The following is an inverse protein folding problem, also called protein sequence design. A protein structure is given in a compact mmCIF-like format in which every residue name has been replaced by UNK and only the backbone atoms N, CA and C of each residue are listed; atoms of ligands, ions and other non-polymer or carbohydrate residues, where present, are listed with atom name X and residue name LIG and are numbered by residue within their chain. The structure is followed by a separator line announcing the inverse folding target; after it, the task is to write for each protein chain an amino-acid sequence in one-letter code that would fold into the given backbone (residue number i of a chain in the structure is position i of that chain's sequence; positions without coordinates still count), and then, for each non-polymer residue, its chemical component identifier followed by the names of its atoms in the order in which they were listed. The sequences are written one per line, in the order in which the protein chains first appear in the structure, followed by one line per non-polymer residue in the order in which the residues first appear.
data_IF_230772823211
#
_entry.id   IF_230772823211
#
_cell.length_a   1.000
_cell.length_b   1.000
_cell.length_c   1.000
_cell.angle_alpha   90.00
_cell.angle_beta   90.00
_cell.angle_gamma   90.00
#
_symmetry.space_group_name_H-M   'P 1'
#
loop_
_entity.id
_entity.type
_entity.pdbx_description
1 polymer ?
#
# COMPACT_ATOMS: atom_id res chain seq x y z
N UNK A 1 -63.14 -18.77 -73.68
CA UNK A 1 -62.51 -18.20 -72.87
C UNK A 1 -61.21 -19.03 -72.20
N UNK A 2 -59.96 -19.08 -72.65
CA UNK A 2 -58.82 -19.90 -72.32
C UNK A 2 -59.08 -19.96 -70.77
N UNK A 3 -58.50 -21.35 -70.27
CA UNK A 3 -58.23 -20.92 -68.78
C UNK A 3 -57.13 -20.16 -68.14
N UNK A 4 -56.41 -19.61 -68.77
CA UNK A 4 -55.58 -18.42 -68.94
C UNK A 4 -56.45 -16.72 -68.50
N UNK A 5 -57.04 -16.75 -69.64
CA UNK A 5 -58.17 -15.77 -69.17
C UNK A 5 -58.84 -15.42 -67.69
N UNK A 6 -59.15 -16.57 -66.94
CA UNK A 6 -60.15 -16.77 -65.98
C UNK A 6 -59.39 -16.55 -64.83
N UNK A 7 -57.53 -16.73 -64.79
CA UNK A 7 -57.08 -16.66 -63.87
C UNK A 7 -56.22 -15.43 -64.22
N UNK A 8 -56.44 -14.76 -64.91
CA UNK A 8 -55.99 -13.30 -65.08
C UNK A 8 -56.87 -12.22 -64.43
N UNK A 9 -58.21 -12.53 -64.73
CA UNK A 9 -59.65 -11.89 -63.90
C UNK A 9 -59.37 -11.97 -62.50
N UNK A 10 -59.25 -12.74 -62.01
CA UNK A 10 -59.18 -13.71 -60.37
C UNK A 10 -58.18 -12.61 -59.99
N UNK A 11 -56.88 -12.66 -60.33
CA UNK A 11 -56.04 -11.88 -59.88
C UNK A 11 -55.64 -10.25 -60.27
N UNK A 12 -56.91 -9.91 -61.31
CA UNK A 12 -57.07 -8.70 -61.31
C UNK A 12 -57.88 -7.84 -60.21
N UNK A 13 -58.54 -9.05 -59.54
CA UNK A 13 -60.17 -8.89 -58.59
C UNK A 13 -59.61 -8.84 -57.42
N UNK A 14 -58.66 -9.33 -57.11
CA UNK A 14 -57.20 -9.60 -56.04
C UNK A 14 -56.88 -8.52 -55.65
N UNK A 15 -56.17 -7.96 -56.63
CA UNK A 15 -55.13 -6.72 -56.65
C UNK A 15 -55.88 -5.45 -56.78
N UNK A 16 -56.89 -5.53 -57.13
CA UNK A 16 -57.65 -4.37 -57.17
C UNK A 16 -58.57 -3.69 -55.45
N UNK A 17 -58.72 -5.19 -55.01
CA UNK A 17 -59.72 -5.27 -53.95
C UNK A 17 -58.36 -4.86 -53.02
N UNK A 18 -57.01 -4.97 -52.70
CA UNK A 18 -56.11 -4.73 -51.82
C UNK A 18 -54.68 -2.84 -52.26
N UNK A 19 -55.44 -2.77 -53.53
CA UNK A 19 -55.23 -1.42 -53.91
C UNK A 19 -56.03 -0.30 -52.76
N UNK A 20 -57.22 -0.57 -53.13
CA UNK A 20 -58.37 -0.24 -53.10
C UNK A 20 -58.39 -0.32 -51.10
N UNK A 21 -57.45 -0.83 -50.52
CA UNK A 21 -58.03 -1.07 -49.18
C UNK A 21 -56.74 -0.51 -48.82
N UNK A 22 -55.61 -0.19 -49.50
CA UNK A 22 -55.15 0.91 -49.28
C UNK A 22 -55.44 2.47 -49.88
N UNK A 23 -56.34 2.47 -50.18
CA UNK A 23 -56.89 3.99 -50.62
C UNK A 23 -56.59 4.43 -51.94
N UNK A 24 -55.58 3.55 -52.69
CA UNK A 24 -55.46 3.78 -54.54
C UNK A 24 -56.74 3.43 -54.85
N UNK A 25 -57.44 4.44 -55.65
CA UNK A 25 -58.93 3.94 -56.21
C UNK A 25 -58.77 4.16 -57.92
N UNK A 26 -57.86 4.12 -58.21
CA UNK A 26 -57.42 4.29 -60.02
C UNK A 26 -57.52 3.01 -60.70
N UNK A 27 -58.33 3.25 -61.85
CA UNK A 27 -58.61 1.97 -62.28
C UNK A 27 -57.09 1.47 -63.03
N UNK A 28 -56.70 0.41 -62.74
CA UNK A 28 -55.74 -0.38 -63.53
C UNK A 28 -56.05 -1.14 -64.84
N UNK A 29 -55.31 -1.46 -65.57
CA UNK A 29 -55.88 -2.04 -66.77
C UNK A 29 -55.31 -3.50 -67.07
N UNK A 30 -55.85 -4.83 -67.18
CA UNK A 30 -55.62 -5.81 -67.29
C UNK A 30 -54.09 -6.59 -67.39
N UNK A 31 -53.44 -5.51 -68.56
CA UNK A 31 -52.08 -5.99 -69.23
C UNK A 31 -51.04 -5.39 -68.35
N UNK A 32 -51.74 -4.66 -67.10
CA UNK A 32 -50.75 -3.96 -66.28
C UNK A 32 -50.77 -5.07 -64.75
N UNK A 33 -51.37 -5.86 -64.75
CA UNK A 33 -51.55 -6.23 -63.49
C UNK A 33 -50.06 -7.22 -63.10
N UNK A 34 -49.46 -8.12 -63.90
CA UNK A 34 -48.43 -8.05 -62.98
C UNK A 34 -47.19 -7.39 -62.44
N UNK A 35 -47.24 -6.12 -63.25
CA UNK A 35 -46.00 -5.16 -63.09
C UNK A 35 -46.77 -4.59 -62.26
N UNK A 36 -47.86 -4.29 -61.63
CA UNK A 36 -48.24 -3.82 -60.59
C UNK A 36 -48.08 -4.47 -59.27
N UNK A 37 -48.62 -5.90 -59.31
CA UNK A 37 -48.74 -6.98 -58.59
C UNK A 37 -46.89 -6.83 -58.13
N UNK A 38 -46.19 -6.84 -58.93
CA UNK A 38 -44.45 -6.84 -58.71
C UNK A 38 -44.11 -5.80 -57.41
N UNK A 39 -44.62 -4.51 -58.13
CA UNK A 39 -44.17 -3.01 -57.36
C UNK A 39 -44.86 -2.89 -56.19
N UNK A 40 -46.35 -3.06 -56.04
CA UNK A 40 -46.75 -3.59 -54.43
C UNK A 40 -46.22 -4.79 -53.90
N UNK A 41 -45.25 -5.49 -54.24
CA UNK A 41 -44.71 -6.69 -53.75
C UNK A 41 -43.49 -6.40 -52.98
N UNK A 42 -42.60 -5.27 -53.97
CA UNK A 42 -41.16 -4.93 -53.50
C UNK A 42 -41.75 -3.67 -52.62
N UNK A 43 -42.30 -2.91 -52.49
CA UNK A 43 -42.94 -1.73 -51.88
C UNK A 43 -42.92 -2.32 -50.41
N UNK A 44 -44.03 -3.26 -50.22
CA UNK A 44 -44.21 -3.85 -48.94
C UNK A 44 -43.04 -4.42 -48.16
N UNK A 45 -42.62 -5.38 -48.84
CA UNK A 45 -40.74 -5.58 -48.67
C UNK A 45 -39.81 -4.80 -48.07
N UNK A 46 -40.00 -3.69 -48.91
CA UNK A 46 -39.29 -2.46 -48.59
C UNK A 46 -39.44 -1.59 -47.32
N UNK A 47 -40.87 -1.87 -47.17
CA UNK A 47 -41.61 -0.94 -46.09
C UNK A 47 -41.17 -1.59 -44.73
N UNK A 48 -41.43 -3.22 -45.02
CA UNK A 48 -41.13 -4.17 -43.87
C UNK A 48 -39.43 -4.17 -43.58
N UNK A 49 -38.60 -4.14 -44.82
CA UNK A 49 -37.12 -4.20 -44.14
C UNK A 49 -36.74 -2.66 -43.58
N UNK A 50 -37.37 -1.59 -43.78
CA UNK A 50 -36.88 0.07 -43.37
C UNK A 50 -37.81 -0.11 -41.62
N UNK A 51 -38.60 -0.52 -41.19
CA UNK A 51 -39.66 -0.85 -39.98
C UNK A 51 -38.37 -1.63 -39.37
N UNK A 52 -37.77 -3.24 -39.78
CA UNK A 52 -37.17 -3.61 -39.25
C UNK A 52 -35.90 -3.08 -38.85
N UNK A 53 -35.22 -2.56 -39.70
CA UNK A 53 -34.29 -1.47 -39.46
C UNK A 53 -34.05 -0.32 -38.71
N UNK A 54 -35.33 0.46 -38.89
CA UNK A 54 -35.68 1.45 -37.63
C UNK A 54 -35.59 0.89 -36.14
N UNK A 55 -36.23 -0.40 -36.36
CA UNK A 55 -36.46 -1.24 -34.75
C UNK A 55 -34.64 -1.64 -34.42
N UNK A 56 -33.94 -1.90 -34.88
CA UNK A 56 -32.34 -2.19 -34.89
C UNK A 56 -31.67 -1.19 -34.66
N UNK A 57 -32.22 0.03 -35.36
CA UNK A 57 -31.30 1.33 -35.06
C UNK A 57 -31.24 1.94 -33.60
N UNK A 58 -33.24 1.95 -33.47
CA UNK A 58 -33.38 2.40 -31.84
C UNK A 58 -32.87 1.48 -30.97
N UNK A 59 -32.54 0.47 -31.02
CA UNK A 59 -32.49 -0.80 -30.14
C UNK A 59 -30.87 -0.56 -29.51
N UNK A 60 -29.81 -0.10 -30.75
CA UNK A 60 -28.27 -0.14 -30.72
C UNK A 60 -28.34 1.42 -30.18
N UNK A 61 -29.27 2.48 -30.08
CA UNK A 61 -28.87 3.88 -29.79
C UNK A 61 -29.30 3.57 -28.37
N UNK A 62 -30.20 2.59 -27.74
CA UNK A 62 -30.44 2.58 -26.66
C UNK A 62 -29.26 1.85 -25.66
N UNK A 63 -28.59 0.72 -26.18
CA UNK A 63 -27.66 0.08 -25.86
C UNK A 63 -26.22 1.00 -25.85
N UNK A 64 -26.59 1.68 -26.74
CA UNK A 64 -25.04 2.94 -26.71
C UNK A 64 -24.98 3.97 -25.66
N UNK A 65 -26.20 4.09 -25.05
CA UNK A 65 -26.47 5.48 -24.35
C UNK A 65 -26.52 4.72 -23.02
N UNK A 66 -26.77 3.43 -23.00
CA UNK A 66 -26.16 2.11 -21.54
C UNK A 66 -25.15 2.13 -21.20
N UNK A 67 -24.30 1.77 -22.11
CA UNK A 67 -23.26 1.74 -22.22
C UNK A 67 -21.98 2.64 -22.07
N UNK A 68 -22.65 4.18 -22.55
CA UNK A 68 -21.85 5.56 -21.85
C UNK A 68 -22.30 5.26 -20.42
N UNK A 69 -23.66 5.29 -20.13
CA UNK A 69 -23.65 5.18 -18.64
C UNK A 69 -22.76 4.20 -17.67
N UNK A 70 -22.70 3.32 -18.11
CA UNK A 70 -21.55 2.37 -17.46
C UNK A 70 -20.20 2.92 -17.80
N UNK A 71 -19.76 3.07 -18.60
CA UNK A 71 -18.27 3.67 -18.80
C UNK A 71 -17.55 4.51 -18.13
N UNK A 72 -18.43 5.91 -18.22
CA UNK A 72 -18.36 7.17 -17.61
C UNK A 72 -17.50 7.19 -16.02
N UNK A 73 -18.24 6.59 -15.45
CA UNK A 73 -17.76 6.35 -14.42
C UNK A 73 -16.87 5.08 -13.76
N UNK A 74 -16.52 4.56 -14.64
CA UNK A 74 -15.45 3.59 -14.68
C UNK A 74 -14.48 4.17 -15.20
N UNK A 75 -14.20 5.22 -16.37
CA UNK A 75 -13.47 5.90 -16.62
C UNK A 75 -13.00 6.96 -16.08
N UNK A 76 -13.86 7.77 -14.88
CA UNK A 76 -13.37 8.35 -13.70
C UNK A 76 -12.45 7.81 -12.96
N UNK A 77 -13.37 6.80 -12.44
CA UNK A 77 -12.42 5.69 -11.44
C UNK A 77 -10.91 5.64 -11.91
N UNK A 78 -10.70 5.22 -13.00
CA UNK A 78 -9.69 4.53 -13.40
C UNK A 78 -8.65 6.11 -13.67
N UNK A 79 -9.29 7.08 -13.79
CA UNK A 79 -8.43 8.01 -13.95
C UNK A 79 -8.08 8.57 -12.92
N UNK A 80 -8.93 8.28 -11.46
CA UNK A 80 -8.66 8.61 -9.84
C UNK A 80 -7.34 7.91 -9.38
N UNK A 81 -7.94 6.34 -10.20
CA UNK A 81 -6.73 4.95 -9.41
C UNK A 81 -5.41 5.47 -10.18
N UNK A 82 -5.13 5.88 -10.97
CA UNK A 82 -4.22 6.66 -11.92
C UNK A 82 -3.49 7.31 -11.11
N UNK A 83 -4.24 8.57 -10.73
CA UNK A 83 -3.48 9.86 -10.01
C UNK A 83 -2.81 9.67 -8.74
N UNK A 84 -3.44 8.65 -7.93
CA UNK A 84 -3.04 7.99 -6.88
C UNK A 84 -2.35 7.41 -6.66
N UNK A 85 -2.41 6.46 -7.70
CA UNK A 85 -0.66 5.81 -7.70
C UNK A 85 0.39 5.77 -7.96
N UNK A 86 0.00 7.13 -9.22
CA UNK A 86 1.28 8.18 -9.01
C UNK A 86 1.67 8.52 -8.58
N UNK A 87 0.56 9.51 -7.51
CA UNK A 87 1.47 10.20 -6.32
C UNK A 87 1.83 9.24 -5.29
N UNK A 88 1.68 8.20 -5.05
CA UNK A 88 2.19 6.94 -3.66
C UNK A 88 3.51 6.98 -4.47
N UNK A 89 3.41 6.39 -5.75
CA UNK A 89 4.85 5.74 -6.28
C UNK A 89 5.97 7.32 -5.83
N UNK A 90 5.53 8.78 -6.23
CA UNK A 90 5.91 9.70 -5.64
C UNK A 90 6.47 9.57 -4.14
N UNK A 91 5.79 9.50 -3.47
CA UNK A 91 5.52 9.13 -1.71
C UNK A 91 6.86 8.09 -1.53
N UNK A 92 6.69 7.21 -1.99
CA UNK A 92 7.99 6.29 -1.94
C UNK A 92 9.11 6.70 -1.97
N UNK A 93 8.92 6.83 -3.22
CA UNK A 93 10.76 7.57 -3.97
C UNK A 93 11.10 8.50 -2.74
N UNK A 94 10.40 9.46 -2.50
CA UNK A 94 10.81 10.83 -1.47
C UNK A 94 11.34 10.23 -0.18
N UNK A 95 10.64 8.92 0.42
CA UNK A 95 10.53 8.28 1.26
C UNK A 95 11.82 7.50 1.36
N UNK A 96 12.16 6.84 0.33
CA UNK A 96 13.01 6.03 0.18
C UNK A 96 14.62 7.01 0.06
N UNK A 97 14.48 7.78 -0.52
CA UNK A 97 15.50 9.29 -0.65
C UNK A 97 15.88 9.78 1.02
N UNK A 98 14.78 10.14 1.54
CA UNK A 98 14.59 10.38 3.19
C UNK A 98 15.43 9.83 3.87
N UNK A 99 15.57 8.53 3.55
CA UNK A 99 15.59 7.20 4.26
C UNK A 99 17.10 7.14 4.24
N UNK A 100 17.35 6.93 3.33
CA UNK A 100 18.67 6.62 3.08
C UNK A 100 19.48 7.69 3.02
N UNK A 101 19.19 9.28 2.87
CA UNK A 101 20.25 10.52 3.62
C UNK A 101 19.99 10.31 5.21
N UNK A 102 19.10 9.74 5.71
CA UNK A 102 19.06 9.71 7.72
C UNK A 102 19.91 8.75 7.68
N UNK A 103 20.25 7.33 7.12
CA UNK A 103 21.11 6.36 7.15
C UNK A 103 22.47 6.48 6.77
N UNK A 104 23.00 7.36 5.94
CA UNK A 104 24.04 8.11 5.48
C UNK A 104 24.15 8.79 6.56
N UNK A 105 23.65 9.81 6.95
CA UNK A 105 23.90 11.02 8.30
C UNK A 105 24.40 10.09 9.52
N UNK A 106 23.45 9.19 9.56
CA UNK A 106 23.74 8.38 10.54
C UNK A 106 25.19 7.02 10.94
N UNK A 107 25.83 6.85 9.33
CA UNK A 107 26.89 6.37 9.11
C UNK A 107 28.07 6.93 9.98
N UNK A 108 27.76 7.91 9.04
CA UNK A 108 28.70 9.49 9.35
C UNK A 108 28.88 9.68 10.87
N UNK A 109 28.11 9.76 11.87
CA UNK A 109 28.23 10.17 12.72
C UNK A 109 28.48 9.29 13.67
N UNK A 110 28.58 7.59 13.78
CA UNK A 110 29.03 6.20 13.71
C UNK A 110 30.40 6.30 14.03
N UNK A 111 30.81 6.52 12.44
CA UNK A 111 32.43 6.89 12.05
C UNK A 111 32.89 8.24 13.01
N UNK A 112 32.82 9.00 13.07
CA UNK A 112 32.99 10.02 13.79
C UNK A 112 33.27 9.69 15.29
N UNK A 113 31.83 9.13 15.80
CA UNK A 113 32.23 8.24 17.24
C UNK A 113 33.53 7.33 17.61
N UNK A 114 33.56 6.45 16.60
CA UNK A 114 34.55 5.33 16.52
C UNK A 114 35.76 5.98 16.80
N UNK A 115 35.93 6.91 15.63
CA UNK A 115 37.43 7.41 15.64
C UNK A 115 37.62 8.15 16.90
N UNK A 116 36.80 8.74 17.54
CA UNK A 116 36.73 9.61 18.87
C UNK A 116 37.22 8.47 20.50
N UNK A 117 36.19 7.62 20.12
CA UNK A 117 36.33 5.95 21.08
C UNK A 117 38.06 5.69 20.88
N UNK A 118 38.61 5.61 19.46
CA UNK A 118 39.97 5.30 19.09
C UNK A 118 41.27 6.07 19.66
N UNK A 119 40.62 7.32 19.82
CA UNK A 119 41.46 8.73 20.49
C UNK A 119 41.36 8.84 21.86
N UNK A 120 40.43 8.52 22.64
CA UNK A 120 40.04 8.32 23.83
C UNK A 120 40.52 7.48 24.79
N UNK A 121 40.95 5.80 23.95
CA UNK A 121 41.18 4.61 24.05
C UNK A 121 43.02 5.17 24.55
N UNK A 122 43.27 5.51 23.51
CA UNK A 122 45.00 5.89 23.15
C UNK A 122 45.49 6.90 24.11
N UNK A 123 44.61 7.74 24.26
CA UNK A 123 44.78 8.95 25.44
C UNK A 123 44.97 8.30 26.85
N UNK A 124 43.86 7.37 27.28
CA UNK A 124 43.57 6.69 28.52
C UNK A 124 45.15 5.65 28.53
N UNK A 125 45.16 5.27 27.45
CA UNK A 125 46.30 4.44 27.95
C UNK A 125 47.71 4.75 28.01
N UNK A 126 47.87 6.19 27.57
CA UNK A 126 49.39 6.89 27.44
C UNK A 126 49.03 7.36 29.40
N UNK A 127 47.75 7.66 29.29
CA UNK A 127 47.81 8.27 30.78
C UNK A 127 48.03 7.58 32.08
N UNK A 128 47.58 6.34 31.81
CA UNK A 128 47.57 4.68 32.58
C UNK A 128 49.51 4.14 32.98
N UNK A 129 50.02 4.67 31.87
CA UNK A 129 51.00 4.29 31.65
C UNK A 129 52.22 5.46 32.35
N UNK A 130 51.81 6.82 32.01
CA UNK A 130 52.46 7.77 32.49
C UNK A 130 52.31 7.48 34.66
N UNK A 131 50.85 7.24 34.87
CA UNK A 131 50.45 7.08 36.43
C UNK A 131 51.33 6.00 36.92
N UNK A 132 51.28 4.81 36.34
CA UNK A 132 51.82 3.56 36.74
C UNK A 132 53.68 3.87 36.80
N UNK A 133 54.03 4.53 36.02
CA UNK A 133 55.57 5.59 36.00
C UNK A 133 55.91 6.21 37.43
N UNK A 134 54.80 7.01 37.27
CA UNK A 134 55.01 8.01 38.69
C UNK A 134 55.02 6.87 39.73
N UNK A 135 53.96 6.48 40.30
CA UNK A 135 53.46 5.70 40.88
C UNK A 135 54.81 4.32 41.10
N UNK A 136 55.79 4.12 40.45
CA UNK A 136 56.95 3.19 40.57
C UNK A 136 57.83 4.43 41.29
N UNK A 137 57.96 5.53 40.60
CA UNK A 137 58.87 6.47 41.11
C UNK A 137 58.41 7.19 42.63
N UNK A 138 57.24 7.55 43.06
CA UNK A 138 56.72 7.08 44.55
C UNK A 138 57.16 6.21 45.56
N UNK A 139 57.01 5.23 44.73
CA UNK A 139 57.56 3.56 45.76
C UNK A 139 58.85 3.44 45.92
N UNK A 140 59.59 4.14 44.93
CA UNK A 140 61.39 4.18 44.84
C UNK A 140 61.58 5.09 45.93
N UNK A 141 61.00 6.12 45.97
CA UNK A 141 61.40 7.34 47.03
C UNK A 141 60.64 6.92 48.20
N UNK A 142 59.71 6.25 48.53
CA UNK A 142 59.88 5.36 49.78
C UNK A 142 60.18 4.88 50.28
N UNK A 143 60.55 4.13 49.48
CA UNK A 143 62.05 2.33 49.79
C UNK A 143 62.80 3.13 50.66
N UNK A 144 63.45 4.59 49.70
CA UNK A 144 65.13 5.22 49.71
C UNK A 144 64.73 5.78 51.38
N UNK A 145 63.52 6.46 51.33
CA UNK A 145 62.96 7.27 52.58
C UNK A 145 63.43 6.41 53.70
N UNK A 146 62.84 5.17 54.01
CA UNK A 146 62.58 3.61 54.69
C UNK A 146 64.11 3.51 55.06
N UNK A 147 65.00 3.37 54.09
CA UNK A 147 66.67 2.89 54.12
C UNK A 147 67.29 3.77 54.87
N UNK A 148 66.78 5.54 54.80
CA UNK A 148 67.47 6.78 55.15
C UNK A 148 67.28 6.39 56.97
N UNK A 149 65.98 6.28 56.81
CA UNK A 149 65.31 6.05 58.39
C UNK A 149 65.72 4.94 59.40
N UNK A 150 66.01 3.85 58.42
CA UNK A 150 66.85 2.73 59.25
C UNK A 150 68.29 2.21 59.13
N UNK A 151 68.80 2.87 58.56
CA UNK A 151 70.47 2.92 58.68
C UNK A 151 70.84 4.15 59.24
N UNK A 152 70.21 4.77 59.97
CA UNK A 152 70.96 5.86 60.85
C UNK A 152 71.33 6.51 60.87
N UNK A 153 70.93 7.56 59.86
CA UNK A 153 71.60 9.14 59.14
C UNK A 153 71.39 10.05 60.78
N UNK A 154 72.59 9.22 61.75
CA UNK A 154 72.96 10.79 62.46
C UNK A 154 73.83 10.98 62.36
N UNK A 155 74.95 11.90 61.51
CA UNK A 155 76.12 12.55 61.78
C UNK A 155 76.18 12.85 60.14
N UNK A 156 76.38 13.91 59.79
CA UNK A 156 77.46 15.41 60.64
C UNK A 156 76.86 16.50 59.65
N UNK A 157 75.85 17.56 60.35
CA UNK A 157 76.15 19.00 59.71
C UNK A 157 75.65 19.82 61.21
N UNK A 158 77.09 19.40 61.84
CA UNK A 158 76.75 20.49 63.33
C UNK A 158 77.99 21.63 63.09
N UNK A 159 77.62 22.81 63.43
CA UNK A 159 78.44 24.31 63.76
C UNK A 159 79.08 24.72 62.21
N UNK A 160 77.98 25.40 62.28
CA UNK A 160 78.43 26.96 61.43
C UNK A 160 77.54 27.75 62.61
N UNK A 161 78.00 28.66 63.50
CA UNK A 161 77.29 29.57 64.38
C UNK A 161 76.97 30.66 63.33
N UNK A 162 75.61 31.53 63.38
CA UNK A 162 75.65 32.75 63.72
C UNK A 162 73.67 32.75 63.41
N UNK A 163 73.58 33.44 64.72
CA UNK A 163 72.12 34.60 65.23
C UNK A 163 70.94 34.30 64.54
N UNK A 164 70.06 34.05 65.08
CA UNK A 164 68.73 35.44 65.18
C UNK A 164 68.16 34.51 66.31
N UNK A 165 67.83 35.58 67.31
CA UNK A 165 66.44 35.72 68.29
C UNK A 165 64.73 34.99 68.55
N UNK A 166 65.18 34.33 69.68
CA UNK A 166 64.01 34.43 70.52
C UNK A 166 62.49 35.03 69.50
N UNK A 167 61.81 34.31 69.50
CA UNK A 167 60.52 34.62 70.77
C UNK A 167 60.03 32.97 71.20
N UNK A 168 59.96 32.91 72.46
CA UNK A 168 58.52 31.98 73.02
C UNK A 168 57.49 32.26 72.59
N UNK A 169 56.90 31.14 72.02
CA UNK A 169 55.82 30.97 71.65
C UNK A 169 54.66 29.74 72.26
N UNK A 170 53.70 30.54 72.99
CA UNK A 170 52.74 29.25 73.45
C UNK A 170 52.50 28.10 73.45
N UNK A 171 52.12 26.96 74.18
CA UNK A 171 51.46 25.83 73.24
C UNK A 171 49.84 26.23 73.39
N UNK A 172 49.41 27.53 72.78
CA UNK A 172 47.89 28.06 72.54
C UNK A 172 47.47 27.90 70.91
N UNK A 173 48.69 27.79 70.28
CA UNK A 173 48.41 28.31 68.36
C UNK A 173 48.01 26.90 67.69
N UNK A 174 48.45 25.95 68.00
CA UNK A 174 48.02 24.53 67.20
C UNK A 174 46.61 24.22 67.20
N UNK A 175 46.03 24.38 68.48
CA UNK A 175 44.45 24.50 68.48
C UNK A 175 43.84 24.74 67.78
N UNK A 176 43.85 26.29 66.76
CA UNK A 176 42.78 27.32 66.23
C UNK A 176 42.96 26.82 64.93
N UNK A 177 44.26 26.74 64.44
CA UNK A 177 44.74 25.97 62.69
C UNK A 177 43.49 24.75 62.27
N UNK A 178 44.02 24.04 63.53
CA UNK A 178 42.77 22.87 63.25
C UNK A 178 41.38 22.28 63.41
N UNK A 179 41.01 23.74 64.17
CA UNK A 179 39.91 24.35 64.10
C UNK A 179 38.98 24.80 62.42
N UNK A 180 39.96 25.54 61.87
CA UNK A 180 39.73 26.67 61.01
C UNK A 180 39.88 25.66 59.87
N UNK A 181 40.94 24.30 59.73
CA UNK A 181 40.77 23.31 58.56
C UNK A 181 39.86 22.60 58.81
N UNK A 182 39.21 21.92 60.04
CA UNK A 182 37.94 21.56 59.66
C UNK A 182 36.86 22.42 59.59
N UNK A 183 36.12 23.49 59.61
CA UNK A 183 36.07 24.28 59.36
C UNK A 183 35.44 24.45 57.84
N UNK A 184 36.62 24.29 57.41
CA UNK A 184 37.07 24.16 55.95
C UNK A 184 36.38 23.14 55.50
N UNK A 185 36.65 22.28 55.92
CA UNK A 185 36.80 20.56 55.33
C UNK A 185 35.15 20.59 55.56
N UNK A 186 34.78 20.68 56.52
CA UNK A 186 33.14 20.41 57.01
C UNK A 186 31.96 21.50 55.94
N UNK A 187 32.90 22.85 55.53
CA UNK A 187 31.78 23.65 54.70
C UNK A 187 32.00 22.87 53.10
N UNK A 188 33.57 22.67 52.94
CA UNK A 188 33.51 21.91 51.60
C UNK A 188 33.01 20.67 51.23
N UNK A 189 32.41 19.91 52.70
CA UNK A 189 31.68 18.26 52.85
C UNK A 189 30.69 19.04 52.59
N UNK A 190 29.73 19.86 53.13
CA UNK A 190 28.34 20.37 53.03
C UNK A 190 28.30 20.75 51.69
N UNK A 191 28.99 21.62 51.10
CA UNK A 191 28.80 22.17 49.77
C UNK A 191 28.84 21.22 48.85
N UNK A 192 29.67 20.02 48.61
CA UNK A 192 29.49 18.83 47.83
C UNK A 192 28.06 17.87 48.09
N UNK A 193 27.95 17.86 48.89
CA UNK A 193 26.48 16.93 49.89
C UNK A 193 25.28 17.72 48.74
N UNK A 194 25.47 19.33 49.24
CA UNK A 194 24.30 19.94 48.73
C UNK A 194 24.32 19.57 47.13
N UNK A 195 25.37 19.85 46.10
CA UNK A 195 25.46 19.66 44.89
C UNK A 195 25.08 18.23 44.46
N UNK A 196 25.55 17.47 44.86
CA UNK A 196 25.09 15.64 44.86
C UNK A 196 23.49 15.71 45.04
N UNK A 197 22.84 16.16 46.15
CA UNK A 197 21.46 16.43 46.77
C UNK A 197 20.91 16.96 45.06
N UNK A 198 21.71 18.40 44.77
CA UNK A 198 20.89 18.93 43.69
C UNK A 198 21.12 18.03 42.34
N UNK A 199 22.28 17.43 41.64
CA UNK A 199 22.15 16.83 40.98
C UNK A 199 21.15 15.37 41.01
N UNK A 200 21.10 14.84 41.94
CA UNK A 200 19.96 13.69 42.66
C UNK A 200 18.62 14.45 42.30
N UNK A 201 18.47 15.61 42.72
CA UNK A 201 16.92 16.09 42.44
C UNK A 201 16.70 15.97 40.95
N UNK A 202 17.64 17.14 40.32
CA UNK A 202 17.72 17.00 38.65
C UNK A 202 17.31 15.42 38.11
N UNK A 203 18.37 14.39 38.00
CA UNK A 203 17.97 13.12 37.55
C UNK A 203 17.38 12.24 38.40
N UNK A 204 16.43 12.71 38.98
CA UNK A 204 15.41 12.11 39.50
C UNK A 204 14.02 12.75 38.39
N UNK A 205 13.89 14.08 38.79
CA UNK A 205 13.32 15.08 37.35
C UNK A 205 13.33 14.28 36.14
N UNK A 206 14.17 13.93 35.62
CA UNK A 206 14.55 13.71 34.40
C UNK A 206 13.94 12.50 34.17
N UNK A 207 14.56 11.87 35.08
CA UNK A 207 14.11 9.71 35.31
C UNK A 207 12.01 10.26 34.91
N UNK A 208 11.92 10.93 35.48
CA UNK A 208 10.21 10.97 36.25
C UNK A 208 9.58 11.56 34.48
N UNK A 209 10.68 12.29 33.48
CA UNK A 209 10.22 13.19 32.22
C UNK A 209 10.53 11.93 31.44
N UNK A 210 11.42 11.42 31.14
CA UNK A 210 11.55 9.92 30.47
C UNK A 210 10.54 9.45 30.50
N UNK A 211 10.10 8.87 31.97
CA UNK A 211 8.82 7.59 32.09
C UNK A 211 7.59 8.09 31.46
N UNK A 212 7.53 9.26 31.92
CA UNK A 212 6.15 9.94 31.05
C UNK A 212 5.87 9.94 29.40
N UNK A 213 7.42 9.99 28.77
CA UNK A 213 7.44 10.22 27.42
C UNK A 213 7.39 8.47 27.10
N UNK A 214 8.25 7.76 27.73
CA UNK A 214 7.72 6.37 27.49
C UNK A 214 6.32 6.27 27.61
N UNK A 215 5.74 6.63 28.60
CA UNK A 215 4.29 5.74 28.70
C UNK A 215 3.08 6.11 27.34
N UNK A 216 3.65 7.82 26.85
CA UNK A 216 2.90 8.71 26.22
C UNK A 216 3.33 8.30 24.62
N UNK A 217 4.76 7.02 24.60
CA UNK A 217 5.19 6.59 23.47
C UNK A 217 4.23 5.26 22.99
N UNK A 218 4.32 4.36 24.51
CA UNK A 218 3.49 2.98 24.28
C UNK A 218 1.84 3.59 24.17
N UNK A 219 1.46 4.55 24.36
CA UNK A 219 0.21 4.91 24.20
C UNK A 219 -0.64 5.01 22.94
N UNK A 220 0.60 5.92 22.23
CA UNK A 220 0.34 6.08 21.00
C UNK A 220 0.68 4.83 19.75
N UNK A 221 2.06 4.09 20.16
CA UNK A 221 2.16 2.26 19.55
C UNK A 221 0.60 1.54 20.31
N UNK A 222 -0.11 1.42 21.11
CA UNK A 222 -0.87 0.66 21.40
C UNK A 222 -1.93 0.98 19.93
N UNK A 223 -2.48 2.15 20.49
CA UNK A 223 -3.04 3.15 19.23
C UNK A 223 -3.02 2.69 17.80
N UNK A 224 -2.02 2.44 17.38
CA UNK A 224 -1.15 2.43 15.98
C UNK A 224 -1.75 0.64 15.30
N UNK A 225 -1.18 -0.02 16.66
CA UNK A 225 -1.60 -1.98 16.57
C UNK A 225 -2.91 -1.85 16.95
N UNK A 226 -3.81 -1.32 17.11
CA UNK A 226 -5.15 -1.02 17.57
C UNK A 226 -5.89 -1.06 15.44
N UNK A 227 -5.53 -0.12 15.14
CA UNK A 227 -5.68 0.60 14.06
C UNK A 227 -4.90 -0.66 13.06
N UNK A 228 -3.40 -0.83 12.97
CA UNK A 228 -3.27 -2.00 12.23
C UNK A 228 -4.06 -3.30 12.30
N UNK A 229 -4.33 -3.79 13.28
CA UNK A 229 -5.11 -5.00 13.49
C UNK A 229 -6.76 -4.37 12.90
N UNK A 230 -7.51 -3.59 12.36
CA UNK A 230 -8.59 -3.09 11.98
C UNK A 230 -8.17 -3.05 10.73
N UNK A 231 -7.46 -2.31 10.20
CA UNK A 231 -6.71 -2.63 8.75
C UNK A 231 -6.76 -3.94 8.14
N UNK A 232 -6.26 -4.42 8.79
CA UNK A 232 -5.27 -6.34 8.91
C UNK A 232 -6.45 -7.21 8.34
N UNK A 233 -7.86 -7.04 9.04
CA UNK A 233 -9.36 -7.39 8.68
C UNK A 233 -10.00 -7.04 7.89
N UNK A 234 -10.06 -5.52 7.58
CA UNK A 234 -10.85 -5.01 6.56
C UNK A 234 -10.23 -5.54 5.47
N UNK A 235 -9.09 -5.76 5.33
CA UNK A 235 -7.87 -6.57 4.07
C UNK A 235 -8.28 -7.78 4.13
N UNK A 236 -8.74 -8.91 4.80
CA UNK A 236 -8.35 -10.26 4.72
C UNK A 236 -10.40 -10.21 4.22
N UNK A 237 -11.08 -9.12 4.50
CA UNK A 237 -12.45 -9.14 4.03
C UNK A 237 -12.43 -9.01 2.89
N UNK A 238 -11.67 -8.04 2.38
CA UNK A 238 -11.82 -7.55 1.14
C UNK A 238 -11.20 -8.71 -0.06
N UNK A 239 -10.33 -8.92 0.48
CA UNK A 239 -9.51 -10.51 -0.41
C UNK A 239 -10.59 -11.43 -0.49
N UNK A 240 -11.26 -11.72 0.83
CA UNK A 240 -12.14 -12.80 0.87
C UNK A 240 -13.45 -12.55 0.20
N UNK A 241 -14.01 -11.33 -0.04
CA UNK A 241 -15.02 -10.78 -0.58
C UNK A 241 -14.52 -11.01 -2.45
N UNK A 242 -13.56 -10.62 -3.13
CA UNK A 242 -12.93 -10.33 -4.37
C UNK A 242 -12.70 -11.87 -4.62
N UNK A 243 -12.45 -12.85 -3.34
CA UNK A 243 -12.27 -14.24 -3.92
C UNK A 243 -14.14 -14.72 -4.12
N UNK A 244 -14.77 -14.46 -3.13
CA UNK A 244 -16.39 -14.73 -3.51
C UNK A 244 -17.12 -14.48 -4.48
N UNK A 245 -16.59 -13.10 -5.16
CA UNK A 245 -16.87 -12.53 -6.40
C UNK A 245 -16.19 -13.08 -7.29
N UNK A 246 -14.82 -13.38 -7.79
CA UNK A 246 -14.04 -14.34 -8.51
C UNK A 246 -15.08 -15.64 -9.11
N UNK A 247 -15.17 -16.33 -7.94
CA UNK A 247 -15.73 -17.92 -8.00
C UNK A 247 -17.24 -17.43 -8.47
N UNK A 248 -18.13 -16.31 -7.89
CA UNK A 248 -19.70 -16.40 -8.82
C UNK A 248 -19.54 -15.74 -10.07
N UNK A 249 -18.16 -15.20 -10.52
CA UNK A 249 -18.14 -14.58 -11.78
C UNK A 249 -18.09 -16.31 -12.76
N UNK A 250 -17.18 -17.09 -12.06
CA UNK A 250 -16.48 -18.25 -13.05
C UNK A 250 -17.80 -19.23 -12.94
N UNK A 251 -18.01 -18.89 -12.21
CA UNK A 251 -19.81 -20.20 -12.45
C UNK A 251 -20.49 -19.59 -13.23
N UNK A 252 -20.84 -18.12 -13.24
CA UNK A 252 -21.25 -17.46 -14.20
C UNK A 252 -21.25 -17.83 -15.65
N UNK A 253 -19.46 -18.05 -15.65
CA UNK A 253 -19.11 -18.03 -17.15
C UNK A 253 -19.47 -19.75 -17.75
N UNK A 254 -19.46 -20.09 -16.43
CA UNK A 254 -19.32 -21.67 -16.63
C UNK A 254 -21.24 -21.93 -17.58
N UNK A 255 -21.95 -21.64 -16.58
CA UNK A 255 -23.57 -21.45 -16.79
C UNK A 255 -23.71 -21.00 -18.54
N UNK A 256 -22.97 -19.69 -18.62
CA UNK A 256 -23.08 -19.46 -20.17
C UNK A 256 -22.79 -20.08 -21.26
N UNK A 257 -21.21 -20.83 -21.04
CA UNK A 257 -20.75 -21.78 -21.71
C UNK A 257 -21.58 -23.00 -22.28
N UNK A 258 -22.01 -23.20 -21.21
CA UNK A 258 -22.70 -25.05 -20.77
C UNK A 258 -24.28 -24.15 -21.36
N UNK A 259 -24.86 -23.74 -21.34
CA UNK A 259 -26.52 -22.75 -21.98
C UNK A 259 -26.44 -23.03 -23.42
N UNK A 260 -24.99 -22.15 -23.71
CA UNK A 260 -24.67 -21.93 -25.05
C UNK A 260 -24.31 -23.38 -26.19
N UNK A 261 -23.54 -24.60 -25.00
CA UNK A 261 -23.46 -25.78 -26.23
C UNK A 261 -24.82 -26.41 -25.94
N UNK A 262 -25.57 -26.46 -25.16
CA UNK A 262 -27.03 -26.56 -25.00
C UNK A 262 -27.51 -26.30 -26.17
N UNK A 263 -28.41 -25.17 -26.48
CA UNK A 263 -28.79 -24.29 -27.49
C UNK A 263 -28.01 -24.92 -28.89
N UNK A 264 -26.64 -24.99 -28.95
CA UNK A 264 -25.89 -25.61 -30.24
C UNK A 264 -26.41 -26.68 -30.16
N UNK A 265 -26.38 -27.72 -29.56
CA UNK A 265 -27.03 -28.86 -29.83
C UNK A 265 -28.26 -29.36 -30.21
N UNK A 266 -29.30 -28.53 -29.37
CA UNK A 266 -30.60 -28.88 -29.83
C UNK A 266 -31.27 -27.81 -30.88
N UNK A 267 -30.50 -27.11 -31.73
CA UNK A 267 -30.32 -26.45 -32.89
C UNK A 267 -30.16 -27.41 -34.09
N UNK A 268 -29.17 -28.52 -34.08
CA UNK A 268 -28.39 -29.65 -34.19
C UNK A 268 -29.31 -30.86 -34.16
N UNK A 269 -30.34 -30.92 -33.09
CA UNK A 269 -31.21 -32.22 -32.80
C UNK A 269 -32.61 -31.71 -33.82
N UNK A 270 -32.72 -30.60 -33.61
CA UNK A 270 -34.07 -29.46 -34.52
C UNK A 270 -33.64 -30.15 -36.39
N UNK A 271 -32.68 -29.46 -36.87
CA UNK A 271 -31.98 -30.38 -38.55
C UNK A 271 -31.96 -31.47 -38.58
N UNK A 272 -31.47 -32.53 -37.31
CA UNK A 272 -31.42 -33.96 -37.88
C UNK A 272 -32.99 -34.21 -37.89
N UNK A 273 -33.90 -33.72 -36.94
CA UNK A 273 -35.25 -33.58 -36.73
C UNK A 273 -36.03 -33.66 -38.54
N UNK A 274 -35.73 -32.28 -38.74
CA UNK A 274 -36.01 -31.96 -40.18
C UNK A 274 -36.14 -32.76 -41.45
N UNK A 275 -34.70 -33.46 -41.14
CA UNK A 275 -34.12 -34.21 -42.26
C UNK A 275 -34.63 -35.79 -42.37
N UNK A 276 -34.84 -35.89 -41.06
CA UNK A 276 -35.84 -37.38 -40.57
C UNK A 276 -37.40 -37.47 -41.16
N UNK A 277 -37.54 -36.25 -41.06
CA UNK A 277 -39.19 -35.87 -41.60
C UNK A 277 -39.03 -35.92 -42.87
N UNK A 278 -38.22 -34.80 -43.88
CA UNK A 278 -38.31 -35.23 -45.06
C UNK A 278 -37.77 -36.88 -45.54
N UNK A 279 -37.27 -37.18 -44.89
CA UNK A 279 -36.69 -39.04 -45.79
C UNK A 279 -37.80 -39.82 -45.22
N UNK A 280 -38.60 -39.56 -44.14
CA UNK A 280 -40.01 -40.28 -44.17
C UNK A 280 -41.11 -39.81 -45.11
N UNK A 281 -40.90 -38.73 -45.16
CA UNK A 281 -42.23 -38.49 -46.40
C UNK A 281 -41.65 -38.93 -47.57
N UNK A 282 -39.92 -38.88 -48.12
CA UNK A 282 -39.88 -39.69 -49.30
C UNK A 282 -39.82 -41.48 -49.37
N UNK A 283 -40.09 -42.27 -47.85
CA UNK A 283 -39.84 -43.91 -48.01
C UNK A 283 -41.58 -43.57 -48.12
N UNK A 284 -42.25 -42.70 -47.62
CA UNK A 284 -44.17 -42.67 -47.61
C UNK A 284 -44.43 -42.57 -49.62
N UNK A 285 -43.85 -41.47 -49.69
CA UNK A 285 -44.24 -41.88 -51.44
C UNK A 285 -43.65 -42.82 -52.16
N UNK A 286 -42.11 -43.72 -52.05
CA UNK A 286 -41.88 -44.66 -52.72
C UNK A 286 -42.65 -45.61 -52.44
N UNK A 287 -43.30 -45.94 -51.02
CA UNK A 287 -43.96 -46.68 -50.73
C UNK A 287 -45.21 -46.87 -51.00
N UNK A 288 -45.93 -45.68 -51.29
CA UNK A 288 -47.15 -45.70 -52.19
C UNK A 288 -46.95 -46.17 -53.88
N UNK A 289 -46.31 -45.70 -54.31
CA UNK A 289 -45.94 -45.94 -55.62
C UNK A 289 -45.22 -47.30 -56.24
N UNK A 290 -45.39 -48.39 -54.55
CA UNK A 290 -45.07 -49.75 -54.82
C UNK A 290 -46.07 -50.26 -54.68
N UNK A 291 -46.82 -49.71 -54.11
CA UNK A 291 -48.47 -50.54 -54.01
C UNK A 291 -49.46 -49.82 -55.18
N UNK A 292 -48.78 -49.59 -56.01
CA UNK A 292 -49.61 -49.24 -57.20
C UNK A 292 -49.29 -49.96 -58.11
#
# INVERSE_FOLDING_TARGET
MAPSDVLELRSFGDLQTQLRAMAYNEPVGLESVPLVQRLLTDLLAASGAREMTEKKLEKAQRDALEFSQILLPLRKENAQLTRENNSLHLEIIHQEEAIAEREKACELQLEGLRDDVKKLQFLNTQKTQQCAKKDQEVAKLQAQLERVLATGGLQDFASASIEMSSPSVSPRRLSMDSQQARKIQQEQQTQVAKDLQEQLTELTKENERLRAQCEQFNDKLAKREEEINRLSKLSVQVVNDENSSSKKLQDLEERYQTKAKQEATELYVEQLSTQVDILNDQVAKYESRLKE
#
